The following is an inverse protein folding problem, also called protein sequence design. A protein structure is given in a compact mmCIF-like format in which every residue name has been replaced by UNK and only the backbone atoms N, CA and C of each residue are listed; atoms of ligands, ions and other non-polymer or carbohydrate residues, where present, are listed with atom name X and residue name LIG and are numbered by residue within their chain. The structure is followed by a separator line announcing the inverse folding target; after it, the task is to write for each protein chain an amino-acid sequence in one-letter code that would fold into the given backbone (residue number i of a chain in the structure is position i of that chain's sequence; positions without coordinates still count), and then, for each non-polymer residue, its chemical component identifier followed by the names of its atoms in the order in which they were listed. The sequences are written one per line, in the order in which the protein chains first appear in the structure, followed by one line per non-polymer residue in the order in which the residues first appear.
data_IF_496799917724
#
_entry.id   IF_496799917724
#
_cell.length_a   1.000
_cell.length_b   1.000
_cell.length_c   1.000
_cell.angle_alpha   90.00
_cell.angle_beta   90.00
_cell.angle_gamma   90.00
#
_symmetry.space_group_name_H-M   'P 1'
#
loop_
_entity.id
_entity.type
_entity.pdbx_description
1 polymer ?
#
# COMPACT_ATOMS: atom_id res chain seq x y z
N UNK A 1 -21.66 37.38 -24.22
CA UNK A 1 -21.40 36.12 -24.65
C UNK A 1 -20.29 35.95 -23.35
N UNK A 2 -20.25 36.63 -22.31
CA UNK A 2 -19.07 36.75 -21.02
C UNK A 2 -19.74 35.71 -20.09
N UNK A 3 -20.50 35.90 -19.86
CA UNK A 3 -21.63 35.37 -18.69
C UNK A 3 -21.65 33.88 -18.65
N UNK A 4 -21.83 33.44 -20.05
CA UNK A 4 -22.01 32.13 -20.80
C UNK A 4 -20.93 31.25 -20.75
N UNK A 5 -19.76 32.15 -20.67
CA UNK A 5 -18.19 31.29 -20.90
C UNK A 5 -17.92 30.77 -19.79
N UNK A 6 -18.28 31.86 -18.21
CA UNK A 6 -18.09 31.56 -17.12
C UNK A 6 -19.05 30.62 -16.49
N UNK A 7 -20.29 30.82 -17.11
CA UNK A 7 -20.87 29.08 -16.50
C UNK A 7 -20.38 27.65 -17.09
N UNK A 8 -20.19 28.02 -18.58
CA UNK A 8 -19.31 26.58 -18.96
C UNK A 8 -18.15 26.54 -17.99
N UNK A 9 -17.29 27.37 -18.38
CA UNK A 9 -15.76 26.93 -17.27
C UNK A 9 -16.01 26.61 -15.45
N UNK A 10 -17.39 27.46 -14.70
CA UNK A 10 -17.63 26.99 -13.98
C UNK A 10 -18.51 25.31 -13.97
N UNK A 11 -18.88 25.17 -14.72
CA UNK A 11 -19.33 23.12 -15.13
C UNK A 11 -18.04 22.26 -15.23
N UNK A 12 -17.23 23.12 -16.33
CA UNK A 12 -16.17 21.90 -16.41
C UNK A 12 -15.16 21.55 -15.18
N UNK A 13 -14.75 22.69 -14.09
CA UNK A 13 -14.69 22.66 -13.13
C UNK A 13 -14.90 21.57 -11.96
N UNK A 14 -16.18 21.90 -11.90
CA UNK A 14 -17.58 21.23 -11.47
C UNK A 14 -16.70 19.50 -11.41
N UNK A 15 -16.87 19.27 -13.02
CA UNK A 15 -16.32 18.07 -13.76
C UNK A 15 -15.22 17.35 -13.35
N UNK A 16 -14.26 17.88 -12.67
CA UNK A 16 -12.89 17.31 -12.89
C UNK A 16 -12.68 17.11 -10.98
N UNK A 17 -13.05 17.25 -10.45
CA UNK A 17 -13.51 16.84 -8.89
C UNK A 17 -14.16 15.80 -8.57
N UNK A 18 -14.36 14.68 -9.65
CA UNK A 18 -14.69 13.31 -8.98
C UNK A 18 -13.53 12.51 -9.42
N UNK A 19 -12.29 12.57 -8.59
CA UNK A 19 -11.28 11.81 -8.10
C UNK A 19 -11.93 10.96 -7.65
N UNK A 20 -12.67 9.73 -8.14
CA UNK A 20 -13.31 8.73 -7.40
C UNK A 20 -12.36 7.73 -6.89
N UNK A 21 -11.27 8.16 -5.49
CA UNK A 21 -11.20 6.87 -4.90
C UNK A 21 -12.39 5.95 -4.85
N UNK A 22 -12.55 5.48 -5.56
CA UNK A 22 -13.58 4.27 -5.53
C UNK A 22 -13.40 3.27 -3.94
N UNK A 23 -13.47 3.48 -2.91
CA UNK A 23 -13.88 2.82 -2.13
C UNK A 23 -14.99 2.61 -2.51
N UNK A 24 -15.39 1.64 -3.04
CA UNK A 24 -16.68 0.77 -3.23
C UNK A 24 -17.90 0.81 -2.04
N UNK A 25 -18.57 2.42 -2.36
CA UNK A 25 -19.34 2.29 -1.07
C UNK A 25 -20.92 1.61 -1.10
N UNK A 26 -20.40 0.60 -0.52
CA UNK A 26 -21.80 -0.56 -0.39
C UNK A 26 -22.45 -0.21 0.44
N UNK A 27 -22.24 0.92 1.53
CA UNK A 27 -23.83 1.33 2.11
C UNK A 27 -24.75 1.82 1.52
N UNK A 28 -24.80 2.22 0.71
CA UNK A 28 -25.65 2.87 -0.49
C UNK A 28 -26.71 1.53 -1.06
N UNK A 29 -26.59 0.47 -0.78
CA UNK A 29 -27.11 -0.65 -1.26
C UNK A 29 -27.99 -1.29 -0.02
N UNK A 30 -29.05 -1.66 -0.57
CA UNK A 30 -30.20 -2.82 0.63
C UNK A 30 -28.98 -3.94 1.34
N UNK A 31 -29.23 -3.83 2.56
CA UNK A 31 -28.15 -4.66 3.60
C UNK A 31 -28.66 -6.33 3.46
N UNK A 32 -29.94 -6.45 2.74
CA UNK A 32 -30.09 -7.52 2.57
C UNK A 32 -30.73 -8.28 1.54
N UNK A 33 -30.27 -7.19 0.61
CA UNK A 33 -30.19 -7.78 -0.83
C UNK A 33 -28.42 -8.29 -1.16
N UNK A 34 -28.82 -9.34 -2.57
CA UNK A 34 -27.81 -10.20 -2.67
C UNK A 34 -26.81 -8.98 -3.51
N UNK A 35 -27.21 -7.91 -4.24
CA UNK A 35 -25.62 -6.57 -4.68
C UNK A 35 -25.05 -6.68 -3.62
N UNK A 36 -25.09 -5.80 -2.55
CA UNK A 36 -24.64 -5.32 -0.94
C UNK A 36 -23.37 -6.83 -0.83
N UNK A 37 -24.54 -8.35 -0.84
CA UNK A 37 -23.36 -9.30 0.13
C UNK A 37 -22.46 -9.42 -1.25
N UNK A 38 -22.55 -9.29 -2.30
CA UNK A 38 -21.59 -9.41 -3.94
C UNK A 38 -20.54 -8.48 -3.68
N UNK A 39 -21.06 -6.90 -3.83
CA UNK A 39 -20.40 -5.93 -3.27
C UNK A 39 -19.43 -6.06 -2.08
N UNK A 40 -19.73 -6.73 -0.57
CA UNK A 40 -18.77 -6.29 0.35
C UNK A 40 -17.70 -7.65 0.08
N UNK A 41 -18.07 -9.07 -0.88
CA UNK A 41 -17.31 -9.95 -0.67
C UNK A 41 -16.35 -9.23 -2.13
N UNK A 42 -16.63 -8.72 -2.73
CA UNK A 42 -15.46 -8.00 -4.29
C UNK A 42 -14.67 -7.17 -3.40
N UNK A 43 -15.34 -6.09 -2.34
CA UNK A 43 -14.38 -5.05 -1.60
C UNK A 43 -13.44 -6.09 -0.53
N UNK A 44 -14.25 -7.22 -0.36
CA UNK A 44 -12.70 -8.10 0.66
C UNK A 44 -11.92 -8.48 -0.41
N UNK A 45 -12.35 -9.31 -1.20
CA UNK A 45 -10.98 -9.86 -1.69
C UNK A 45 -10.01 -8.73 -2.26
N UNK A 46 -10.24 -7.54 -2.81
CA UNK A 46 -9.13 -6.43 -3.16
C UNK A 46 -8.62 -6.11 -1.91
N UNK A 47 -9.34 -5.66 -0.98
CA UNK A 47 -8.49 -5.58 0.26
C UNK A 47 -7.31 -6.31 0.84
N UNK A 48 -8.37 -7.75 0.93
CA UNK A 48 -6.99 -8.84 1.21
C UNK A 48 -6.00 -9.13 0.09
N UNK A 49 -5.59 -9.10 -1.35
CA UNK A 49 -5.17 -8.77 -2.23
C UNK A 49 -4.08 -7.77 -1.93
N UNK A 50 -4.56 -6.41 -1.78
CA UNK A 50 -3.79 -5.40 -1.58
C UNK A 50 -2.69 -5.02 -0.21
N UNK A 51 -3.63 -6.35 0.52
CA UNK A 51 -3.11 -6.28 2.03
C UNK A 51 -1.28 -7.25 1.24
N UNK A 52 -1.81 -8.60 0.77
CA UNK A 52 -0.76 -9.63 0.81
C UNK A 52 -0.06 -8.92 -0.17
N UNK A 53 -0.08 -7.97 -1.10
CA UNK A 53 0.76 -7.85 -1.89
C UNK A 53 1.74 -6.77 -1.00
N UNK A 54 1.25 -5.45 -0.52
CA UNK A 54 1.75 -4.67 0.92
C UNK A 54 2.80 -5.49 1.71
N UNK A 55 2.35 -6.74 2.19
CA UNK A 55 3.18 -7.27 2.66
C UNK A 55 4.35 -7.79 2.04
N UNK A 56 4.35 -8.63 0.91
CA UNK A 56 4.93 -9.37 -0.02
C UNK A 56 6.34 -7.96 -0.60
N UNK A 57 5.93 -7.04 -0.87
CA UNK A 57 6.73 -6.10 -1.13
C UNK A 57 7.62 -5.25 0.33
N UNK A 58 6.75 -5.42 1.35
CA UNK A 58 7.60 -5.13 2.87
C UNK A 58 8.66 -6.10 2.97
N UNK A 59 8.58 -7.62 2.73
CA UNK A 59 9.61 -8.96 2.88
C UNK A 59 10.04 -8.65 2.15
N UNK A 60 9.94 -8.28 0.52
CA UNK A 60 10.91 -8.18 -0.29
C UNK A 60 12.02 -7.06 0.26
N UNK A 61 11.77 -5.61 0.60
CA UNK A 61 12.65 -4.69 0.91
C UNK A 61 13.70 -5.19 2.18
N UNK A 62 12.64 -5.76 3.38
CA UNK A 62 13.51 -6.60 4.47
C UNK A 62 14.28 -7.50 4.15
N UNK A 63 14.18 -8.35 3.08
CA UNK A 63 15.48 -8.82 2.76
C UNK A 63 16.60 -8.16 1.70
N UNK A 64 16.31 -7.58 1.26
CA UNK A 64 17.38 -6.80 0.77
C UNK A 64 17.92 -5.27 1.32
N UNK A 65 17.15 -5.33 2.58
CA UNK A 65 17.95 -4.80 3.84
C UNK A 65 19.13 -5.40 4.55
N UNK A 66 18.43 -6.86 4.54
CA UNK A 66 19.07 -7.84 5.06
C UNK A 66 20.44 -8.29 4.55
N UNK A 67 19.98 -8.31 3.61
CA UNK A 67 21.30 -8.59 2.78
C UNK A 67 22.61 -7.74 2.39
N UNK A 68 22.18 -6.43 2.40
CA UNK A 68 22.94 -4.96 2.45
C UNK A 68 23.94 -4.91 3.84
N UNK A 69 23.27 -5.70 4.53
CA UNK A 69 24.29 -5.48 6.12
C UNK A 69 24.72 -6.74 6.10
N UNK A 70 24.84 -8.16 5.35
CA UNK A 70 26.01 -8.56 5.94
C UNK A 70 26.23 -9.46 7.04
N UNK A 71 25.12 -9.22 7.62
CA UNK A 71 24.39 -9.81 8.70
C UNK A 71 25.34 -11.49 9.07
N UNK A 72 25.04 -12.41 7.99
CA UNK A 72 25.55 -13.50 8.12
C UNK A 72 26.89 -13.75 8.82
N UNK A 73 27.57 -12.56 7.65
CA UNK A 73 29.22 -12.73 7.78
C UNK A 73 29.59 -11.90 9.22
N UNK A 74 28.86 -10.34 9.23
CA UNK A 74 29.44 -10.04 10.89
C UNK A 74 29.15 -11.16 11.91
N UNK A 75 27.48 -12.18 12.16
CA UNK A 75 27.60 -12.80 12.85
C UNK A 75 28.54 -13.79 12.89
N UNK A 76 29.08 -14.54 11.86
CA UNK A 76 30.40 -15.42 11.88
C UNK A 76 31.55 -14.48 12.78
N UNK A 77 31.82 -13.53 12.29
CA UNK A 77 33.08 -12.77 12.67
C UNK A 77 32.77 -12.65 14.20
N UNK A 78 31.69 -11.94 14.86
CA UNK A 78 31.57 -12.25 16.05
C UNK A 78 31.52 -13.33 17.08
N UNK A 79 31.19 -14.80 15.94
CA UNK A 79 31.35 -16.06 16.64
C UNK A 79 32.26 -16.40 16.69
N UNK A 80 33.62 -15.96 15.88
CA UNK A 80 34.99 -16.16 15.99
C UNK A 80 35.80 -15.74 16.41
N UNK A 81 35.20 -14.28 16.86
CA UNK A 81 36.08 -13.20 17.93
C UNK A 81 36.26 -13.17 19.12
N UNK A 82 37.68 -14.25 19.62
CA UNK A 82 38.23 -14.20 21.27
C UNK A 82 37.92 -12.62 22.20
N UNK A 83 37.97 -11.48 21.52
CA UNK A 83 37.62 -10.56 22.22
C UNK A 83 36.55 -9.53 21.71
N UNK A 84 36.19 -8.91 22.30
CA UNK A 84 35.36 -7.51 21.82
C UNK A 84 36.03 -6.48 20.83
N UNK A 85 37.75 -6.56 21.48
CA UNK A 85 38.99 -5.40 20.57
C UNK A 85 38.72 -6.72 18.93
N UNK A 86 38.65 -7.96 18.81
CA UNK A 86 39.05 -8.68 18.03
C UNK A 86 38.46 -8.18 16.73
N UNK A 87 36.40 -8.16 17.47
CA UNK A 87 35.34 -7.77 17.03
C UNK A 87 35.25 -6.60 15.48
N UNK A 88 35.73 -5.42 16.56
CA UNK A 88 35.71 -4.23 16.26
C UNK A 88 36.64 -4.01 15.39
N UNK A 89 38.39 -4.38 15.14
CA UNK A 89 39.65 -4.76 14.39
C UNK A 89 39.48 -5.08 13.19
N UNK A 90 38.66 -6.17 12.87
CA UNK A 90 38.20 -7.25 11.80
C UNK A 90 37.25 -7.61 11.25
#
# INVERSE_FOLDING_TARGET
MKIIKILILSLALFCTNQSIVLAQDCSKLDKLSKEYAECNAKLLKKNAEVLKNKASDKIEQGKKKFNKLNIKDKLLKFKNSKSHKDFVEN
#
